data_IF_683770541185
#
_entry.id   IF_683770541185
#
_cell.length_a   1.000
_cell.length_b   1.000
_cell.length_c   1.000
_cell.angle_alpha   90.00
_cell.angle_beta   90.00
_cell.angle_gamma   90.00
#
_symmetry.space_group_name_H-M   'P 1'
#
loop_
_entity.id
_entity.type
_entity.pdbx_description
1 polymer ?
#
# COMPACT_ATOMS: atom_id res chain seq x y z
N UNK A 1 -2.23 32.16 1.02
CA UNK A 1 -2.77 30.64 0.81
C UNK A 1 -2.05 29.82 -0.26
N UNK A 2 -2.08 28.72 0.23
CA UNK A 2 -0.76 28.36 -0.32
C UNK A 2 -1.60 26.84 -1.44
N UNK A 3 -0.89 26.72 -2.89
CA UNK A 3 -1.80 26.16 -3.80
C UNK A 3 -0.55 25.08 -4.29
N UNK A 4 -1.33 23.72 -3.72
CA UNK A 4 -0.41 22.37 -4.11
C UNK A 4 -1.18 21.71 -4.76
N UNK A 5 -0.18 21.47 -6.02
CA UNK A 5 -1.17 20.88 -7.61
C UNK A 5 0.03 19.66 -7.44
N UNK A 6 0.99 19.10 -6.70
CA UNK A 6 1.68 17.71 -7.34
C UNK A 6 1.14 16.38 -6.49
N UNK A 7 -0.08 16.53 -6.56
CA UNK A 7 -0.68 15.35 -5.84
C UNK A 7 -0.44 13.96 -6.44
N UNK A 8 0.45 13.75 -7.46
CA UNK A 8 1.01 12.66 -7.99
C UNK A 8 1.98 12.37 -7.52
N UNK A 9 2.43 13.08 -6.68
CA UNK A 9 4.07 12.61 -6.18
C UNK A 9 3.52 12.54 -4.60
N UNK A 10 2.51 12.88 -3.95
CA UNK A 10 1.78 12.66 -2.72
C UNK A 10 0.86 13.52 -2.52
N UNK A 11 -0.46 12.93 -2.08
CA UNK A 11 -1.71 13.93 -1.71
C UNK A 11 -1.68 14.96 -0.57
N UNK A 12 -1.73 16.04 -0.75
CA UNK A 12 -1.04 17.20 0.65
C UNK A 12 -2.48 18.16 0.15
N UNK A 13 -3.06 18.75 1.45
CA UNK A 13 -3.19 18.11 3.21
C UNK A 13 -4.12 16.34 2.70
N UNK A 14 -3.62 15.56 3.19
CA UNK A 14 -4.36 14.39 3.75
C UNK A 14 -5.24 14.31 4.50
N UNK A 15 -6.68 13.87 4.22
CA UNK A 15 -7.56 14.10 5.76
C UNK A 15 -7.35 13.48 6.83
N UNK A 16 -8.15 14.36 7.46
CA UNK A 16 -7.58 14.37 9.39
C UNK A 16 -7.67 12.84 9.79
N UNK A 17 -8.35 12.47 9.07
CA UNK A 17 -8.59 10.47 9.26
C UNK A 17 -7.29 9.89 9.15
N UNK A 18 -6.75 10.41 8.29
CA UNK A 18 -4.94 9.36 7.74
C UNK A 18 -3.96 9.74 9.17
N UNK A 19 -3.99 11.17 9.62
CA UNK A 19 -3.03 11.33 10.34
C UNK A 19 -3.61 11.08 11.71
N UNK A 20 -4.39 10.85 12.02
CA UNK A 20 -5.35 10.59 13.65
C UNK A 20 -5.14 9.05 13.74
N UNK A 21 -5.07 7.76 11.81
CA UNK A 21 -4.83 6.64 12.04
C UNK A 21 -3.46 6.06 12.64
N UNK A 22 -2.53 7.09 11.81
CA UNK A 22 -1.12 6.67 12.09
C UNK A 22 -0.67 7.13 13.48
N UNK A 23 -1.03 8.54 13.96
CA UNK A 23 -0.93 8.66 15.18
C UNK A 23 -1.59 7.68 16.24
N UNK A 24 -2.56 6.94 16.07
CA UNK A 24 -3.24 5.82 17.09
C UNK A 24 -2.68 4.81 16.98
N UNK A 25 -2.05 4.33 15.58
CA UNK A 25 -1.27 3.02 15.82
C UNK A 25 0.11 3.38 16.17
N UNK A 26 0.80 4.41 16.30
CA UNK A 26 2.12 4.94 17.01
C UNK A 26 2.31 4.55 18.17
N UNK A 27 1.02 5.20 19.14
CA UNK A 27 1.12 5.45 20.40
C UNK A 27 0.06 4.64 20.80
N UNK A 28 -0.47 3.96 20.83
CA UNK A 28 -2.04 3.11 21.39
C UNK A 28 -1.33 1.29 20.57
N UNK A 29 -0.53 0.70 19.69
CA UNK A 29 -0.66 -0.46 19.31
C UNK A 29 1.20 -0.37 19.03
N UNK A 30 1.88 -0.06 18.27
CA UNK A 30 3.34 0.25 18.27
C UNK A 30 3.57 -1.19 17.92
N UNK A 31 3.23 -2.25 17.22
CA UNK A 31 3.59 -3.56 17.45
C UNK A 31 3.38 -4.62 15.67
N UNK A 32 4.89 -5.08 15.59
CA UNK A 32 4.96 -5.04 14.26
C UNK A 32 3.77 -6.37 14.07
N UNK A 33 2.94 -6.53 12.94
CA UNK A 33 1.91 -7.14 12.61
C UNK A 33 2.45 -8.60 11.95
N UNK A 34 1.84 -9.84 12.62
CA UNK A 34 2.33 -10.56 11.87
C UNK A 34 3.13 -11.24 13.10
N UNK A 35 3.23 -10.91 13.67
CA UNK A 35 4.69 -11.33 14.83
C UNK A 35 3.97 -12.14 16.03
N UNK A 36 3.09 -12.54 16.12
CA UNK A 36 2.68 -13.00 17.24
C UNK A 36 1.02 -13.22 17.43
N UNK A 37 0.75 -14.08 18.51
CA UNK A 37 -0.36 -14.30 18.71
C UNK A 37 -1.14 -13.53 20.30
N UNK A 38 -0.70 -12.57 20.54
CA UNK A 38 -0.99 -11.67 21.69
C UNK A 38 -2.02 -10.31 21.34
N UNK A 39 -2.83 -10.16 21.57
CA UNK A 39 -3.75 -8.75 21.78
C UNK A 39 -3.44 -7.78 20.50
N UNK A 40 -2.51 -7.19 20.89
CA UNK A 40 -1.23 -5.76 19.98
C UNK A 40 -1.16 -6.54 18.63
N UNK A 41 -0.58 -7.67 18.63
CA UNK A 41 0.05 -8.18 17.25
C UNK A 41 -1.44 -8.06 16.56
N UNK A 42 -2.28 -9.14 17.43
CA UNK A 42 -3.63 -9.06 16.05
C UNK A 42 -4.72 -8.08 15.89
N UNK A 43 -4.21 -6.88 16.79
CA UNK A 43 -4.73 -5.57 16.28
C UNK A 43 -4.09 -4.98 15.24
N UNK A 44 -2.76 -5.50 15.36
CA UNK A 44 -1.91 -5.01 13.92
C UNK A 44 -2.20 -5.45 12.85
N UNK A 45 -1.70 -6.69 13.11
CA UNK A 45 -2.41 -7.84 11.92
C UNK A 45 -3.65 -7.18 11.08
N UNK A 46 -5.26 -7.24 11.90
CA UNK A 46 -6.25 -6.65 11.46
C UNK A 46 -6.21 -5.18 10.89
N UNK A 47 -5.29 -4.53 10.77
CA UNK A 47 -5.13 -3.24 10.29
C UNK A 47 -4.61 -3.54 9.11
N UNK A 48 -3.58 -3.91 8.70
CA UNK A 48 -2.91 -4.50 7.29
C UNK A 48 -4.15 -5.52 6.78
N UNK A 49 -4.85 -6.42 7.28
CA UNK A 49 -5.49 -7.34 6.26
C UNK A 49 -7.02 -6.10 6.29
N UNK A 50 -7.31 -5.58 6.45
CA UNK A 50 -8.44 -4.58 6.71
C UNK A 50 -8.24 -3.29 5.26
N UNK A 51 -6.95 -2.91 5.74
CA UNK A 51 -6.46 -2.47 4.20
C UNK A 51 -6.36 -3.06 2.72
N UNK A 52 -6.21 -4.52 3.04
CA UNK A 52 -5.92 -4.94 1.86
C UNK A 52 -7.23 -5.07 1.28
N UNK A 53 -8.16 -5.48 2.13
CA UNK A 53 -10.15 -5.80 1.70
C UNK A 53 -10.14 -4.38 0.87
N UNK A 54 -10.02 -3.05 1.64
CA UNK A 54 -10.50 -1.90 1.38
C UNK A 54 -10.26 -1.51 -0.19
N UNK A 55 -8.75 -1.89 -0.56
CA UNK A 55 -7.97 -1.76 -1.80
C UNK A 55 -8.54 -2.75 -2.73
N UNK A 56 -8.59 -4.50 -2.56
CA UNK A 56 -9.42 -5.26 -3.36
C UNK A 56 -10.42 -4.94 -3.39
N UNK A 57 -11.38 -4.21 -2.93
CA UNK A 57 -12.27 -3.72 -3.26
C UNK A 57 -12.98 -2.69 -4.23
N UNK A 58 -11.80 -1.85 -4.03
CA UNK A 58 -11.37 -0.43 -4.57
C UNK A 58 -11.12 -0.76 -6.17
N UNK A 59 -10.26 -1.65 -6.82
CA UNK A 59 -10.07 -2.14 -7.98
C UNK A 59 -10.62 -3.29 -8.15
N UNK A 60 -11.72 -4.39 -7.51
CA UNK A 60 -12.34 -5.24 -7.87
C UNK A 60 -11.48 -6.37 -7.67
N UNK A 61 -10.84 -6.18 -7.15
CA UNK A 61 -9.67 -7.62 -7.19
C UNK A 61 -10.72 -9.15 -6.18
N UNK A 62 -10.41 -9.69 -6.66
CA UNK A 62 -11.55 -11.44 -6.39
C UNK A 62 -10.56 -11.48 -4.88
N UNK A 63 -9.88 -11.48 -4.39
CA UNK A 63 -9.29 -11.77 -3.39
C UNK A 63 -7.80 -11.08 -2.78
N UNK A 64 -8.45 -10.31 -1.70
CA UNK A 64 -7.47 -9.58 -0.73
C UNK A 64 -6.09 -9.75 -0.70
N UNK A 65 -6.10 -11.60 -0.60
CA UNK A 65 -4.37 -11.96 -0.62
C UNK A 65 -3.60 -11.61 -2.01
N UNK A 66 -4.19 -11.42 -3.16
CA UNK A 66 -3.23 -10.69 -4.37
C UNK A 66 -3.33 -9.62 -3.57
N UNK A 67 -3.48 -8.56 -2.81
CA UNK A 67 -2.64 -7.70 -3.04
C UNK A 67 -1.36 -7.58 -1.55
N UNK A 68 -0.60 -6.80 -2.54
CA UNK A 68 0.81 -7.30 -1.79
C UNK A 68 1.48 -5.55 -1.39
N UNK A 69 1.87 -5.29 -0.49
CA UNK A 69 2.25 -4.13 -0.05
C UNK A 69 3.79 -4.02 -0.55
N UNK A 70 3.95 -3.32 -1.45
CA UNK A 70 6.00 -2.14 -1.21
C UNK A 70 6.27 -1.53 -0.74
N UNK A 71 7.36 -1.85 -0.57
CA UNK A 71 8.17 -0.56 0.39
C UNK A 71 7.57 1.12 -0.52
N UNK A 72 7.61 1.16 -1.77
CA UNK A 72 7.12 2.20 -2.81
C UNK A 72 6.77 1.64 -4.08
N UNK A 73 6.06 2.63 -4.69
CA UNK A 73 6.27 2.15 -6.66
C UNK A 73 7.66 1.64 -6.81
N UNK A 74 8.81 1.97 -7.13
CA UNK A 74 9.56 1.43 -7.92
C UNK A 74 10.06 0.14 -7.63
N UNK A 75 9.93 -0.15 -5.85
CA UNK A 75 9.81 -1.83 -5.36
C UNK A 75 8.66 -2.41 -5.89
N UNK A 76 7.43 -1.91 -5.83
CA UNK A 76 6.46 -2.83 -6.51
C UNK A 76 6.35 -3.29 -8.18
N UNK A 77 6.97 -2.14 -9.25
CA UNK A 77 6.81 -2.05 -9.97
C UNK A 77 8.07 -3.45 -10.97
N UNK A 78 9.54 -2.78 -9.93
CA UNK A 78 10.21 -4.07 -9.70
C UNK A 78 9.57 -5.44 -9.55
N UNK A 79 9.06 -6.06 -8.70
CA UNK A 79 8.70 -6.87 -8.07
C UNK A 79 7.06 -7.49 -9.11
N UNK A 80 6.38 -6.73 -10.21
CA UNK A 80 5.59 -7.29 -10.73
C UNK A 80 6.35 -7.39 -11.71
N UNK A 81 7.01 -6.69 -13.04
CA UNK A 81 8.15 -6.69 -13.99
C UNK A 81 8.71 -8.15 -13.53
N UNK A 82 9.89 -8.26 -12.56
CA UNK A 82 10.56 -9.75 -12.14
C UNK A 82 10.13 -10.76 -12.17
N UNK A 83 8.82 -10.28 -11.55
CA UNK A 83 8.07 -11.56 -11.07
C UNK A 83 6.55 -12.10 -12.24
N UNK A 84 6.75 -11.53 -13.36
CA UNK A 84 5.63 -11.82 -14.85
C UNK A 84 5.82 -12.53 -15.87
N UNK A 85 7.44 -11.45 -16.34
CA UNK A 85 8.11 -11.50 -17.00
C UNK A 85 9.27 -12.44 -17.32
N UNK A 86 9.11 -12.96 -18.59
CA UNK A 86 10.43 -13.85 -19.00
C UNK A 86 11.26 -13.51 -20.44
N UNK A 87 12.25 -14.16 -20.55
CA UNK A 87 13.49 -13.85 -21.36
C UNK A 87 12.41 -14.07 -22.60
N UNK A 88 12.63 -13.54 -23.67
CA UNK A 88 11.61 -13.02 -25.18
C UNK A 88 9.84 -12.59 -24.91
N UNK A 89 10.04 -12.51 -23.60
CA UNK A 89 8.30 -11.69 -23.94
C UNK A 89 8.58 -10.26 -24.23
N UNK A 90 7.31 -9.44 -25.01
CA UNK A 90 6.80 -8.95 -25.81
C UNK A 90 6.76 -7.72 -24.82
N UNK A 91 6.84 -6.81 -24.50
CA UNK A 91 6.39 -5.59 -23.47
C UNK A 91 6.09 -4.54 -24.21
N UNK A 92 4.87 -3.52 -23.71
CA UNK A 92 4.47 -2.07 -24.48
C UNK A 92 4.77 -1.43 -23.39
N UNK A 93 5.55 -0.38 -23.79
CA UNK A 93 5.71 0.74 -22.69
C UNK A 93 5.53 2.12 -23.56
N UNK A 94 4.93 3.38 -22.66
CA UNK A 94 4.92 4.77 -22.84
C UNK A 94 6.41 5.18 -23.12
N UNK A 95 6.67 6.01 -23.81
CA UNK A 95 7.90 6.77 -23.49
C UNK A 95 7.91 7.61 -22.65
N UNK A 96 6.51 8.05 -22.20
CA UNK A 96 6.49 9.26 -21.54
C UNK A 96 6.06 8.62 -19.76
N UNK A 97 6.54 7.11 -19.61
CA UNK A 97 6.27 6.71 -18.37
C UNK A 97 7.96 7.14 -17.74
N UNK A 98 7.35 6.98 -15.98
CA UNK A 98 8.41 7.18 -15.21
C UNK A 98 9.61 6.36 -15.35
#
# INVERSE_FOLDING_TARGET
MRIYLDNAATSWPKPDAVYAAVDHYQREIGIAAGRGGYNDAVAAQRIVESARREIAALINAPNPSHIIHGCNGTDSLNLAIHGTLRPGDHVVASVTDH
#
